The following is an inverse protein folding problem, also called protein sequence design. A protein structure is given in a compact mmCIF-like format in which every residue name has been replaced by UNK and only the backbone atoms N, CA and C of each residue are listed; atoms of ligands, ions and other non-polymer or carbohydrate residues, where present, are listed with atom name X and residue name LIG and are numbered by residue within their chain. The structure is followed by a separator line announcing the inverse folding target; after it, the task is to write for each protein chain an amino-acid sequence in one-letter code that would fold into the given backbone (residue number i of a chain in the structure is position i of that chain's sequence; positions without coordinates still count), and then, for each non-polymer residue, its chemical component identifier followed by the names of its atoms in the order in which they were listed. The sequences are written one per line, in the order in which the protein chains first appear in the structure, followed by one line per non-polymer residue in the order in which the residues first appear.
data_IF_508840723256
#
_entry.id   IF_508840723256
#
_cell.length_a   1.000
_cell.length_b   1.000
_cell.length_c   1.000
_cell.angle_alpha   90.00
_cell.angle_beta   90.00
_cell.angle_gamma   90.00
#
_symmetry.space_group_name_H-M   'P 1'
#
loop_
_entity.id
_entity.type
_entity.pdbx_description
1 polymer ?
#
# COMPACT_ATOMS: atom_id res chain seq x y z
N UNK A 1 13.83 1.78 -20.04
CA UNK A 1 13.46 1.77 -20.83
C UNK A 1 12.69 2.84 -21.35
N UNK A 2 12.67 3.46 -22.78
CA UNK A 2 12.50 4.90 -22.93
C UNK A 2 11.07 4.21 -24.15
N UNK A 3 9.97 4.88 -23.32
CA UNK A 3 8.50 4.94 -23.97
C UNK A 3 8.63 6.00 -24.85
N UNK A 4 8.70 5.22 -26.49
CA UNK A 4 8.97 6.24 -27.44
C UNK A 4 7.71 6.50 -27.71
N UNK A 5 6.64 7.96 -27.67
CA UNK A 5 6.13 8.43 -27.67
C UNK A 5 6.66 9.56 -28.91
N UNK A 6 6.53 9.31 -29.78
CA UNK A 6 6.52 10.15 -31.01
C UNK A 6 7.16 11.63 -31.02
N UNK A 7 8.04 12.20 -30.50
CA UNK A 7 8.58 13.56 -30.52
C UNK A 7 9.60 13.72 -29.31
N UNK A 8 11.02 12.93 -29.70
CA UNK A 8 12.34 13.19 -28.69
C UNK A 8 12.79 14.42 -29.13
N UNK A 9 12.44 15.82 -28.88
CA UNK A 9 12.85 16.64 -27.97
C UNK A 9 14.12 16.32 -27.37
N UNK A 10 15.30 16.75 -27.53
CA UNK A 10 16.56 16.13 -26.88
C UNK A 10 15.92 16.32 -25.31
N UNK A 11 16.34 15.41 -24.08
CA UNK A 11 15.76 15.14 -23.03
C UNK A 11 17.01 16.33 -22.10
N UNK A 12 16.52 17.68 -22.01
CA UNK A 12 17.20 18.32 -21.03
C UNK A 12 17.63 17.84 -19.63
N UNK A 13 18.72 17.09 -19.74
CA UNK A 13 19.15 16.38 -18.00
C UNK A 13 19.59 17.63 -17.35
N UNK A 14 20.10 18.84 -17.77
CA UNK A 14 20.14 20.12 -16.91
C UNK A 14 19.08 20.64 -16.46
N UNK A 15 18.40 20.94 -17.16
CA UNK A 15 16.78 21.22 -16.77
C UNK A 15 15.56 20.73 -15.83
N UNK A 16 15.74 19.29 -16.31
CA UNK A 16 15.16 18.25 -14.95
C UNK A 16 15.79 18.43 -13.94
N UNK A 17 17.16 18.31 -13.64
CA UNK A 17 18.36 18.40 -12.14
C UNK A 17 17.55 19.31 -11.66
N UNK A 18 17.57 20.65 -12.36
CA UNK A 18 17.36 21.92 -11.41
C UNK A 18 16.03 21.98 -10.25
N UNK A 19 15.06 21.04 -10.93
CA UNK A 19 13.82 21.10 -10.33
C UNK A 19 13.85 20.75 -8.86
N UNK A 20 12.78 20.73 -7.93
CA UNK A 20 12.48 20.85 -6.85
C UNK A 20 11.77 19.32 -6.66
N UNK A 21 12.75 18.41 -5.81
CA UNK A 21 12.21 16.92 -5.43
C UNK A 21 12.25 16.48 -4.25
N UNK A 22 10.96 15.67 -3.85
CA UNK A 22 10.86 14.79 -2.96
C UNK A 22 11.31 13.54 -2.91
N UNK A 23 12.31 12.89 -2.15
CA UNK A 23 13.42 11.58 -2.16
C UNK A 23 13.07 10.51 -1.05
N UNK A 24 12.18 9.79 -1.57
CA UNK A 24 11.88 8.42 -0.92
C UNK A 24 13.16 7.14 -1.19
N UNK A 25 14.01 6.92 0.03
CA UNK A 25 14.52 5.61 -0.15
C UNK A 25 14.23 4.48 0.19
N UNK A 26 14.25 3.60 -1.33
CA UNK A 26 14.31 2.33 -0.91
C UNK A 26 15.37 0.97 -0.86
N UNK A 27 15.79 -0.14 -0.89
CA UNK A 27 16.63 -0.58 -1.34
C UNK A 27 17.06 -1.00 -2.71
N UNK A 28 18.13 -0.70 -3.34
CA UNK A 28 18.14 -0.52 -4.23
C UNK A 28 19.03 -1.94 -4.85
N UNK A 29 18.13 -2.81 -4.86
CA UNK A 29 18.30 -4.14 -5.68
C UNK A 29 18.04 -3.75 -6.80
N UNK A 30 18.95 -4.17 -7.61
CA UNK A 30 18.62 -3.97 -9.08
C UNK A 30 17.78 -4.80 -9.76
N UNK A 31 17.00 -5.66 -9.29
CA UNK A 31 15.47 -6.06 -9.79
C UNK A 31 14.27 -4.70 -9.40
N UNK A 32 14.27 -4.67 -8.38
CA UNK A 32 13.84 -3.28 -7.94
C UNK A 32 13.82 -2.18 -9.02
N UNK A 33 14.93 -1.72 -9.57
CA UNK A 33 15.37 -0.07 -10.39
C UNK A 33 14.28 -0.14 -10.91
N UNK A 34 13.91 -1.42 -11.99
CA UNK A 34 13.24 -1.21 -12.90
C UNK A 34 11.94 -0.68 -13.42
N UNK A 35 11.41 -0.45 -12.35
CA UNK A 35 10.13 -0.46 -11.86
C UNK A 35 9.08 0.39 -11.46
N UNK A 36 10.10 1.35 -10.57
CA UNK A 36 9.51 2.77 -10.60
C UNK A 36 9.48 3.73 -11.49
N UNK A 37 10.23 3.96 -12.29
CA UNK A 37 9.89 4.56 -13.91
C UNK A 37 8.76 4.16 -14.65
N UNK A 38 8.56 3.13 -14.82
CA UNK A 38 7.56 2.43 -15.70
C UNK A 38 6.41 2.27 -15.53
N UNK A 39 6.05 1.69 -14.15
CA UNK A 39 5.05 2.55 -13.22
C UNK A 39 4.21 3.66 -12.86
N UNK A 40 5.06 4.36 -12.62
CA UNK A 40 4.80 5.70 -12.87
C UNK A 40 5.12 6.30 -14.06
N UNK A 41 5.72 6.54 -14.42
CA UNK A 41 5.14 7.28 -16.33
C UNK A 41 4.85 6.71 -17.09
N UNK A 42 4.54 5.58 -17.38
CA UNK A 42 4.04 4.55 -18.16
C UNK A 42 2.46 4.74 -18.03
N UNK A 43 2.77 3.33 -16.90
CA UNK A 43 1.27 2.68 -16.58
C UNK A 43 0.18 3.91 -15.93
N UNK A 44 0.60 4.76 -14.73
CA UNK A 44 -0.08 6.22 -14.36
C UNK A 44 -0.89 6.45 -15.02
N UNK A 45 0.05 7.26 -16.55
CA UNK A 45 -0.67 7.25 -17.08
C UNK A 45 -1.63 7.02 -18.59
N UNK A 46 -1.55 5.46 -18.72
CA UNK A 46 -2.57 5.15 -19.58
C UNK A 46 -3.50 4.54 -18.53
N UNK A 47 -3.43 4.44 -17.20
CA UNK A 47 -4.45 4.39 -16.40
C UNK A 47 -5.10 5.10 -16.35
N UNK A 48 -4.99 6.73 -15.56
CA UNK A 48 -5.07 7.58 -14.79
C UNK A 48 -5.86 8.60 -16.31
N UNK A 49 -4.73 8.90 -17.17
CA UNK A 49 -4.83 10.13 -17.82
C UNK A 49 -3.90 11.08 -17.60
N UNK A 50 -2.53 10.80 -16.57
CA UNK A 50 -1.93 11.86 -16.10
C UNK A 50 -1.16 11.06 -15.59
N UNK A 51 0.70 11.40 -15.15
CA UNK A 51 1.18 10.91 -14.30
C UNK A 51 2.44 11.47 -14.03
N UNK A 52 3.89 10.73 -13.47
CA UNK A 52 5.25 11.92 -13.42
C UNK A 52 5.29 11.97 -14.73
N UNK A 53 5.86 13.13 -15.30
CA UNK A 53 6.55 13.14 -16.35
C UNK A 53 7.91 13.29 -16.47
N UNK A 54 8.68 12.88 -14.93
CA UNK A 54 10.09 12.26 -15.01
C UNK A 54 9.87 11.65 -13.53
N UNK A 55 10.34 10.20 -13.36
CA UNK A 55 11.21 10.02 -12.50
C UNK A 55 12.79 10.00 -12.27
N UNK A 56 13.49 10.75 -11.26
CA UNK A 56 14.91 10.57 -11.41
C UNK A 56 15.04 9.56 -10.15
N UNK A 57 15.94 8.59 -10.59
CA UNK A 57 16.52 7.63 -9.28
C UNK A 57 17.83 8.13 -9.14
N UNK A 58 18.52 7.57 -7.78
CA UNK A 58 19.63 7.64 -7.48
C UNK A 58 20.23 6.49 -6.96
N UNK A 59 21.53 6.13 -6.78
CA UNK A 59 21.65 4.61 -6.40
C UNK A 59 22.99 5.37 -5.71
N UNK A 60 23.39 4.65 -4.42
CA UNK A 60 24.82 5.11 -3.59
C UNK A 60 24.52 4.06 -2.56
N UNK A 61 25.57 3.34 -2.15
CA UNK A 61 25.84 2.56 -1.13
C UNK A 61 24.32 1.35 -0.86
N UNK A 62 24.41 0.37 -2.11
CA UNK A 62 23.11 -0.04 -1.96
C UNK A 62 21.70 0.03 -1.71
N UNK A 63 21.69 1.34 -1.49
CA UNK A 63 19.86 2.09 -1.53
C UNK A 63 19.93 2.88 -2.99
N UNK A 64 18.67 3.44 -2.97
CA UNK A 64 18.52 3.83 -3.82
C UNK A 64 17.28 4.64 -3.73
N UNK A 65 16.86 5.86 -4.30
CA UNK A 65 16.17 7.15 -3.89
C UNK A 65 15.58 7.58 -5.24
N UNK A 66 13.98 7.34 -5.40
CA UNK A 66 13.04 7.63 -6.31
C UNK A 66 13.03 9.57 -5.95
N UNK A 67 13.60 10.40 -6.64
CA UNK A 67 13.23 11.77 -6.63
C UNK A 67 11.50 11.95 -7.43
N UNK A 68 11.18 12.37 -6.96
CA UNK A 68 9.30 13.25 -7.28
C UNK A 68 9.82 14.18 -7.57
N UNK A 69 9.07 14.64 -8.99
CA UNK A 69 9.07 16.31 -8.87
C UNK A 69 7.93 16.85 -8.37
N UNK A 70 7.95 18.31 -7.53
CA UNK A 70 7.33 18.77 -6.59
C UNK A 70 6.33 19.45 -7.72
N UNK A 71 6.46 19.61 -8.87
CA UNK A 71 5.77 20.25 -9.94
C UNK A 71 4.94 19.43 -10.68
N UNK A 72 5.17 17.46 -10.44
CA UNK A 72 4.31 16.68 -10.72
C UNK A 72 3.18 16.04 -10.13
N UNK A 73 4.00 16.31 -8.45
CA UNK A 73 3.18 16.05 -7.46
C UNK A 73 1.57 17.02 -7.49
N UNK A 74 2.35 17.99 -7.42
CA UNK A 74 1.11 19.38 -7.74
C UNK A 74 0.00 18.98 -8.75
N UNK A 75 0.57 18.68 -9.50
CA UNK A 75 -0.03 18.44 -11.22
C UNK A 75 -0.84 17.07 -10.71
N UNK A 76 -0.70 16.14 -10.21
CA UNK A 76 -1.32 14.60 -10.28
C UNK A 76 -2.55 15.02 -9.41
N UNK A 77 -2.12 15.43 -7.84
CA UNK A 77 -3.84 16.30 -7.19
C UNK A 77 -4.09 17.08 -8.07
N UNK A 78 -3.84 17.96 -8.49
CA UNK A 78 -5.15 18.56 -9.35
C UNK A 78 -5.69 18.06 -10.40
N UNK A 79 -5.46 17.29 -11.10
CA UNK A 79 -6.15 16.31 -11.99
C UNK A 79 -6.66 15.25 -11.49
N UNK A 80 -6.35 14.71 -10.20
CA UNK A 80 -7.49 13.94 -9.65
C UNK A 80 -8.94 14.99 -8.87
N UNK A 81 -8.32 16.18 -8.52
CA UNK A 81 -9.32 16.87 -8.12
C UNK A 81 -10.34 17.52 -9.08
N UNK A 82 -9.72 17.77 -10.17
CA UNK A 82 -10.08 18.04 -11.46
C UNK A 82 -11.05 16.74 -12.06
N UNK A 83 -11.11 15.40 -11.94
CA UNK A 83 -11.57 14.56 -12.68
C UNK A 83 -12.36 13.67 -11.48
N UNK A 84 -12.59 14.38 -10.26
CA UNK A 84 -13.78 14.39 -9.41
C UNK A 84 -14.43 15.67 -9.28
N UNK A 85 -14.42 16.78 -9.73
CA UNK A 85 -15.26 17.89 -10.17
C UNK A 85 -15.71 17.08 -10.82
N UNK A 86 -15.76 16.71 -12.07
CA UNK A 86 -15.94 16.06 -13.52
C UNK A 86 -17.13 14.68 -13.20
N UNK A 87 -16.48 13.80 -12.15
CA UNK A 87 -17.24 12.77 -11.81
C UNK A 87 -17.29 12.40 -10.12
N UNK A 88 -18.15 12.54 -9.87
CA UNK A 88 -17.57 11.78 -8.15
C UNK A 88 -17.51 10.66 -8.41
N UNK A 89 -18.24 9.92 -8.70
CA UNK A 89 -17.97 8.81 -8.70
C UNK A 89 -15.94 7.93 -9.03
N UNK A 90 -15.61 8.87 -9.33
CA UNK A 90 -14.36 9.20 -9.83
C UNK A 90 -12.99 7.95 -9.09
N UNK A 91 -13.15 8.19 -7.57
CA UNK A 91 -12.56 6.88 -6.85
C UNK A 91 -12.85 5.84 -6.82
N UNK A 92 -13.81 5.41 -7.06
CA UNK A 92 -15.02 4.32 -7.45
C UNK A 92 -14.46 3.61 -8.71
N UNK A 93 -14.34 4.43 -9.34
CA UNK A 93 -13.67 3.97 -11.05
C UNK A 93 -12.43 3.50 -10.89
N UNK A 94 -11.75 4.12 -10.44
CA UNK A 94 -10.24 4.43 -10.19
C UNK A 94 -9.95 2.74 -9.02
N UNK A 95 -10.26 2.13 -8.07
CA UNK A 95 -10.57 1.63 -7.12
C UNK A 95 -11.16 0.02 -7.95
N UNK A 96 -12.19 -0.19 -8.75
CA UNK A 96 -12.58 -1.28 -9.72
C UNK A 96 -11.24 -1.59 -10.82
N UNK A 97 -10.67 -0.47 -11.39
CA UNK A 97 -9.84 -0.86 -12.08
C UNK A 97 -8.25 -1.19 -11.01
N UNK A 98 -8.02 -0.84 -10.31
CA UNK A 98 -7.07 -1.26 -9.57
C UNK A 98 -7.08 -2.93 -9.09
N UNK A 99 -8.23 -2.94 -8.38
CA UNK A 99 -8.94 -4.42 -8.06
C UNK A 99 -8.74 -5.56 -9.46
N UNK A 100 -9.29 -4.89 -10.36
CA UNK A 100 -9.21 -5.88 -11.79
C UNK A 100 -7.81 -6.14 -11.88
N UNK A 101 -7.09 -5.01 -12.09
CA UNK A 101 -5.26 -4.91 -11.97
C UNK A 101 -4.67 -6.29 -11.12
N UNK A 102 -5.19 -6.15 -9.94
CA UNK A 102 -4.66 -6.92 -8.85
C UNK A 102 -4.90 -8.38 -9.38
N UNK A 103 -5.86 -8.72 -9.89
CA UNK A 103 -6.69 -9.67 -9.94
C UNK A 103 -5.77 -10.69 -11.02
N UNK A 104 -5.12 -9.62 -12.02
CA UNK A 104 -4.59 -10.09 -12.89
C UNK A 104 -2.93 -10.35 -13.14
N UNK A 105 -2.50 -9.69 -11.49
CA UNK A 105 -1.26 -9.46 -10.90
C UNK A 105 -1.08 -11.12 -10.04
N UNK A 106 -2.17 -11.58 -9.29
CA UNK A 106 -2.58 -12.67 -8.65
C UNK A 106 -2.63 -13.99 -9.44
N UNK A 107 -3.18 -13.31 -10.55
CA UNK A 107 -3.21 -15.06 -11.70
C UNK A 107 -1.16 -15.01 -11.97
N UNK A 108 -0.76 -14.47 -12.37
CA UNK A 108 0.55 -14.29 -12.83
C UNK A 108 1.30 -15.08 -11.46
N UNK A 109 1.23 -14.59 -10.19
CA UNK A 109 1.76 -15.38 -9.17
C UNK A 109 1.49 -17.01 -9.47
N UNK A 110 0.66 -17.08 -9.04
CA UNK A 110 -0.55 -18.16 -9.44
C UNK A 110 0.00 -19.32 -10.69
N UNK A 111 0.72 -18.82 -11.83
CA UNK A 111 0.93 -19.25 -12.66
C UNK A 111 2.68 -19.87 -12.32
N UNK A 112 2.91 -18.61 -11.78
CA UNK A 112 4.91 -19.11 -11.01
C UNK A 112 4.94 -20.03 -10.09
N UNK A 113 3.70 -20.30 -9.20
CA UNK A 113 4.15 -21.01 -8.14
C UNK A 113 3.67 -22.38 -8.32
N UNK A 114 3.44 -22.53 -9.76
CA UNK A 114 3.72 -24.26 -10.34
C UNK A 114 5.05 -24.53 -11.07
N UNK A 115 6.33 -23.52 -11.17
CA UNK A 115 7.32 -23.64 -12.24
C UNK A 115 7.73 -23.98 -11.03
N UNK A 116 8.93 -25.02 -10.88
CA UNK A 116 10.08 -25.19 -10.34
C UNK A 116 11.44 -24.60 -11.02
N UNK A 117 11.72 -23.46 -10.54
CA UNK A 117 12.96 -22.59 -11.18
C UNK A 117 14.23 -23.31 -11.25
N UNK A 118 14.40 -24.18 -10.42
CA UNK A 118 15.74 -24.78 -10.43
C UNK A 118 15.82 -25.83 -11.92
N UNK A 119 14.60 -25.94 -12.60
CA UNK A 119 14.51 -27.27 -13.57
C UNK A 119 14.18 -26.39 -15.28
N UNK A 120 14.05 -25.04 -14.66
CA UNK A 120 13.51 -24.28 -16.15
C UNK A 120 14.97 -23.99 -16.68
N UNK A 121 15.09 -23.69 -17.65
CA UNK A 121 16.17 -23.28 -18.90
C UNK A 121 16.41 -21.18 -18.47
N UNK A 122 17.37 -20.74 -18.16
CA UNK A 122 17.77 -19.40 -18.09
C UNK A 122 16.81 -18.53 -19.01
N UNK A 123 16.07 -19.33 -20.52
CA UNK A 123 15.91 -18.26 -21.19
C UNK A 123 14.06 -18.50 -20.57
N UNK A 124 13.84 -19.54 -20.17
CA UNK A 124 12.25 -19.16 -19.46
C UNK A 124 12.21 -18.28 -18.10
N UNK A 125 13.39 -18.75 -17.44
CA UNK A 125 13.75 -17.99 -16.47
C UNK A 125 13.45 -16.39 -16.86
N UNK A 126 14.15 -16.15 -17.47
CA UNK A 126 14.11 -14.08 -18.19
C UNK A 126 12.78 -13.93 -18.37
N UNK A 127 11.77 -14.60 -19.20
CA UNK A 127 10.91 -14.64 -19.54
C UNK A 127 9.73 -14.70 -18.63
N UNK A 128 10.05 -15.57 -17.29
CA UNK A 128 8.66 -15.21 -16.40
C UNK A 128 9.21 -14.10 -15.75
N UNK A 129 10.74 -14.01 -15.29
CA UNK A 129 10.70 -12.45 -14.47
C UNK A 129 10.04 -11.46 -15.37
N UNK A 130 10.45 -11.08 -16.80
CA UNK A 130 9.88 -9.90 -16.98
C UNK A 130 8.18 -10.14 -17.07
N UNK A 131 7.38 -11.44 -17.16
CA UNK A 131 6.17 -11.26 -16.94
C UNK A 131 5.73 -10.93 -15.85
N UNK A 132 6.21 -11.19 -14.46
CA UNK A 132 6.33 -10.72 -13.08
C UNK A 132 6.59 -9.22 -12.78
N UNK A 133 7.90 -8.98 -13.52
CA UNK A 133 8.13 -7.30 -13.55
C UNK A 133 6.89 -6.49 -13.90
N UNK A 134 6.83 -6.76 -15.26
CA UNK A 134 5.59 -6.01 -15.94
C UNK A 134 3.69 -6.18 -15.10
N UNK A 135 3.81 -6.84 -14.66
CA UNK A 135 2.66 -7.34 -13.62
C UNK A 135 2.99 -6.62 -12.39
N UNK A 136 3.82 -6.33 -11.68
CA UNK A 136 3.90 -5.67 -10.98
C UNK A 136 4.57 -4.17 -11.75
N UNK A 137 5.19 -3.92 -12.40
CA UNK A 137 4.67 -2.44 -12.96
C UNK A 137 3.33 -1.99 -13.33
N UNK A 138 2.30 -2.44 -13.36
CA UNK A 138 1.18 -2.30 -14.11
C UNK A 138 0.46 -2.12 -12.38
N UNK A 139 0.24 -3.26 -11.38
CA UNK A 139 0.15 -2.93 -10.35
C UNK A 139 -0.20 -1.69 -9.75
N UNK A 140 1.61 -1.26 -9.85
CA UNK A 140 1.92 0.18 -9.25
C UNK A 140 1.82 1.09 -10.00
N UNK A 141 1.01 1.28 -10.74
CA UNK A 141 0.50 2.29 -11.79
C UNK A 141 -0.28 3.25 -11.37
N UNK A 142 -1.67 2.62 -11.20
CA UNK A 142 -2.50 3.25 -10.44
C UNK A 142 -2.25 4.05 -9.38
N UNK A 143 -1.46 3.40 -8.26
CA UNK A 143 -0.79 3.72 -7.10
C UNK A 143 0.03 5.05 -6.40
N UNK A 144 0.88 5.19 -7.47
CA UNK A 144 2.17 6.17 -7.32
C UNK A 144 1.12 8.01 -7.73
N UNK A 145 -0.41 7.91 -7.74
CA UNK A 145 -1.20 8.76 -7.09
C UNK A 145 -1.40 9.36 -5.83
N UNK A 146 -0.77 7.93 -4.79
CA UNK A 146 -0.67 8.05 -3.59
C UNK A 146 0.10 9.45 -2.97
N UNK A 147 1.29 9.41 -3.48
CA UNK A 147 2.43 10.72 -3.35
C UNK A 147 2.18 11.84 -3.83
N UNK A 148 1.20 11.78 -4.73
CA UNK A 148 1.10 12.99 -5.45
C UNK A 148 -0.05 13.96 -4.20
N UNK A 149 -1.07 13.37 -4.12
CA UNK A 149 -2.06 13.46 -3.08
C UNK A 149 -1.45 14.21 -1.71
N UNK A 150 -1.37 12.91 -0.93
CA UNK A 150 -1.20 12.87 0.53
C UNK A 150 0.44 14.19 0.91
N UNK A 151 1.12 14.37 -0.26
CA UNK A 151 2.41 15.47 0.17
C UNK A 151 1.97 16.67 -0.19
N UNK A 152 1.16 16.75 -0.81
CA UNK A 152 0.41 18.16 -1.23
C UNK A 152 -0.64 18.60 -0.33
N UNK A 153 -1.55 17.72 0.20
CA UNK A 153 -2.55 18.27 0.92
C UNK A 153 -2.61 18.39 2.58
N UNK A 154 -1.56 17.45 3.16
CA UNK A 154 -1.70 16.89 4.80
C UNK A 154 -1.57 18.17 5.28
N UNK A 155 -0.65 19.29 5.50
CA UNK A 155 -0.64 20.72 6.26
C UNK A 155 -2.29 21.35 5.81
N UNK A 156 -2.77 21.19 4.81
CA UNK A 156 -3.87 21.97 4.07
C UNK A 156 -5.06 21.50 5.28
N UNK A 157 -4.67 19.79 5.44
CA UNK A 157 -6.34 19.11 5.74
C UNK A 157 -6.32 19.39 7.48
N UNK A 158 -4.76 19.19 7.87
CA UNK A 158 -4.65 19.63 9.78
C UNK A 158 -5.06 21.08 9.68
N UNK A 159 -4.71 22.10 8.91
CA UNK A 159 -5.46 23.72 9.05
C UNK A 159 -6.63 23.55 9.37
N UNK A 160 -7.03 22.75 8.27
CA UNK A 160 -9.18 22.64 8.37
C UNK A 160 -9.29 22.25 9.00
N UNK A 161 -8.99 21.44 9.44
CA UNK A 161 -9.50 20.44 10.84
C UNK A 161 -9.53 21.50 11.98
N UNK A 162 -8.03 22.24 12.71
CA UNK A 162 -8.05 22.62 13.40
C UNK A 162 -8.59 23.77 13.23
N UNK A 163 -9.48 24.56 12.46
CA UNK A 163 -9.67 25.76 11.94
C UNK A 163 -10.92 25.40 12.24
N UNK A 164 -12.03 24.01 11.78
CA UNK A 164 -13.54 23.62 12.23
C UNK A 164 -12.92 23.39 13.98
N UNK A 165 -12.33 22.77 14.62
CA UNK A 165 -12.50 22.81 16.15
C UNK A 165 -12.23 23.92 16.76
N UNK A 166 -11.32 24.68 16.55
CA UNK A 166 -11.44 26.43 16.63
C UNK A 166 -13.03 26.78 16.71
N UNK A 167 -13.63 27.05 15.91
CA UNK A 167 -15.11 27.33 15.71
C UNK A 167 -16.01 27.14 16.54
N UNK A 168 -15.55 25.57 17.24
CA UNK A 168 -16.66 25.44 18.24
C UNK A 168 -15.99 25.43 19.77
N UNK A 169 -14.69 25.93 19.66
CA UNK A 169 -13.95 26.03 21.50
C UNK A 169 -13.63 24.90 21.74
N UNK A 170 -12.94 24.02 21.22
CA UNK A 170 -12.49 22.34 21.14
C UNK A 170 -11.29 22.36 20.96
N UNK A 171 -10.54 23.39 20.97
CA UNK A 171 -8.97 23.16 20.80
C UNK A 171 -8.16 22.03 21.66
N UNK A 172 -8.21 22.09 22.71
CA UNK A 172 -7.72 20.92 23.52
C UNK A 172 -8.25 19.56 23.38
N UNK A 173 -9.43 19.45 22.21
CA UNK A 173 -9.51 18.15 21.69
C UNK A 173 -8.73 17.94 19.93
N UNK A 174 -8.09 18.45 19.55
CA UNK A 174 -7.75 19.04 18.16
C UNK A 174 -6.98 17.32 18.08
N UNK A 175 -6.53 17.06 18.82
CA UNK A 175 -5.20 15.83 18.97
C UNK A 175 -6.37 14.37 18.31
N UNK A 176 -7.59 14.32 19.65
CA UNK A 176 -8.59 13.16 19.32
C UNK A 176 -9.33 13.46 18.26
N UNK A 177 -9.87 14.45 17.88
CA UNK A 177 -10.52 14.62 16.47
C UNK A 177 -9.78 14.29 15.17
N UNK A 178 -8.16 14.56 15.14
CA UNK A 178 -7.47 14.04 13.98
C UNK A 178 -7.46 12.76 13.94
N UNK A 179 -7.15 11.51 15.37
CA UNK A 179 -7.38 10.43 15.70
C UNK A 179 -8.72 10.05 14.49
N UNK A 180 -9.69 10.30 15.17
CA UNK A 180 -10.99 9.69 15.39
C UNK A 180 -11.31 10.01 13.67
N UNK A 181 -10.97 11.05 12.80
CA UNK A 181 -11.29 11.82 11.24
C UNK A 181 -10.29 10.56 10.42
N UNK A 182 -8.99 10.23 10.70
CA UNK A 182 -7.60 9.76 10.09
C UNK A 182 -8.49 7.79 10.26
N UNK A 183 -8.75 7.36 11.11
CA UNK A 183 -8.69 6.25 11.81
C UNK A 183 -9.67 5.74 10.73
N UNK A 184 -8.67 4.27 10.58
CA UNK A 184 -9.21 3.62 9.34
C UNK A 184 -10.70 3.53 9.54
N UNK A 185 -11.20 2.93 8.35
CA UNK A 185 -12.60 2.28 7.99
C UNK A 185 -12.79 1.37 7.15
N UNK A 186 -11.65 1.01 6.91
CA UNK A 186 -10.89 -0.50 6.20
C UNK A 186 -10.11 -1.45 7.11
N UNK A 187 -10.55 -2.78 6.42
CA UNK A 187 -9.15 -3.68 7.60
C UNK A 187 -8.10 -2.83 6.55
N UNK A 188 -7.05 -2.89 7.28
CA UNK A 188 -5.37 -3.09 6.44
C UNK A 188 -5.03 -4.86 7.24
N UNK A 189 -4.25 -5.07 5.83
CA UNK A 189 -3.73 -6.47 5.74
C UNK A 189 -2.33 -6.49 7.10
N UNK A 190 -2.19 -5.83 7.52
CA UNK A 190 -1.33 -5.75 9.00
C UNK A 190 -2.67 -6.40 10.23
N UNK A 191 -3.51 -5.41 9.94
CA UNK A 191 -4.84 -5.55 11.35
C UNK A 191 -5.28 -6.90 11.26
N UNK A 192 -5.54 -7.38 9.72
CA UNK A 192 -6.01 -9.05 9.29
C UNK A 192 -5.18 -9.93 9.68
N UNK A 193 -3.61 -9.81 9.55
CA UNK A 193 -2.61 -10.79 9.92
C UNK A 193 -2.83 -10.97 11.36
N UNK A 194 -2.37 -9.84 12.28
CA UNK A 194 -2.69 -9.70 13.58
C UNK A 194 -3.74 -10.27 14.15
N UNK A 195 -4.98 -9.96 14.19
CA UNK A 195 -6.60 -10.71 14.24
C UNK A 195 -6.13 -12.12 13.99
N UNK A 196 -5.39 -12.51 12.71
CA UNK A 196 -5.63 -14.09 12.57
C UNK A 196 -4.76 -14.22 13.13
N UNK A 197 -3.77 -14.28 13.55
CA UNK A 197 -2.65 -14.93 14.92
C UNK A 197 -2.97 -14.36 16.19
N UNK A 198 -3.68 -13.99 16.88
CA UNK A 198 -4.59 -13.55 17.60
C UNK A 198 -5.75 -14.75 17.84
N UNK A 199 -6.47 -15.03 17.04
CA UNK A 199 -7.63 -16.18 16.83
C UNK A 199 -6.54 -17.22 17.19
N UNK A 200 -5.71 -17.82 16.29
CA UNK A 200 -5.08 -18.68 16.02
C UNK A 200 -4.58 -19.31 17.34
N UNK A 201 -3.98 -18.31 18.49
CA UNK A 201 -3.33 -18.56 19.47
C UNK A 201 -4.09 -18.67 20.30
N UNK A 202 -5.93 -18.27 20.61
CA UNK A 202 -6.88 -18.60 21.21
C UNK A 202 -7.14 -20.18 20.93
N UNK A 203 -7.05 -20.77 19.60
CA UNK A 203 -7.22 -22.22 19.13
C UNK A 203 -6.38 -23.00 19.22
N UNK A 204 -5.21 -22.42 18.89
CA UNK A 204 -4.22 -23.34 19.55
C UNK A 204 -4.34 -23.49 21.11
N UNK A 205 -3.97 -22.86 21.79
CA UNK A 205 -4.21 -23.09 23.56
C UNK A 205 -5.51 -24.32 23.70
N UNK A 206 -6.80 -24.22 22.91
CA UNK A 206 -7.37 -25.29 23.04
C UNK A 206 -7.84 -26.80 22.64
N UNK A 207 -6.51 -26.91 21.66
CA UNK A 207 -6.01 -27.90 20.93
C UNK A 207 -4.94 -28.80 21.83
N UNK A 208 -5.02 -29.89 22.48
CA UNK A 208 -3.90 -30.78 22.91
C UNK A 208 -3.40 -31.84 21.92
N UNK A 209 -4.06 -31.94 20.80
CA UNK A 209 -2.88 -32.67 19.65
C UNK A 209 -2.32 -32.07 18.71
N UNK A 210 -1.59 -32.30 18.56
CA UNK A 210 0.13 -31.84 17.71
C UNK A 210 -0.81 -31.83 15.98
N UNK A 211 -1.67 -32.47 15.31
CA UNK A 211 -1.89 -32.54 14.27
C UNK A 211 -2.96 -31.27 14.24
N UNK A 212 -4.11 -30.78 14.72
CA UNK A 212 -4.82 -29.79 14.38
C UNK A 212 -3.90 -28.44 15.07
N UNK A 213 -2.66 -28.31 15.57
CA UNK A 213 -1.81 -27.14 15.48
C UNK A 213 -1.16 -27.57 14.62
N UNK A 214 -0.41 -28.29 14.07
CA UNK A 214 0.36 -28.19 13.17
C UNK A 214 -0.31 -27.48 11.53
N UNK A 215 -1.65 -28.36 11.56
CA UNK A 215 -2.80 -27.84 10.62
C UNK A 215 -3.12 -26.42 10.60
N UNK A 216 -3.04 -25.56 11.33
CA UNK A 216 -3.48 -24.15 12.17
C UNK A 216 -2.20 -23.24 11.29
N UNK A 217 -0.70 -23.95 12.12
CA UNK A 217 0.53 -23.36 11.84
C UNK A 217 0.78 -22.85 10.49
N UNK A 218 0.35 -24.43 9.61
CA UNK A 218 0.40 -24.04 8.19
C UNK A 218 -1.05 -23.16 6.92
N UNK A 219 -1.95 -22.74 7.70
CA UNK A 219 -2.63 -21.93 7.30
C UNK A 219 -2.12 -20.61 7.22
N UNK A 220 -1.49 -20.25 8.40
CA UNK A 220 -0.60 -19.28 8.36
C UNK A 220 0.30 -19.00 7.59
N UNK A 221 1.51 -19.93 7.38
CA UNK A 221 2.87 -19.57 6.96
C UNK A 221 1.56 -19.41 5.33
N UNK A 222 0.87 -20.29 4.82
CA UNK A 222 0.17 -20.42 3.24
C UNK A 222 -0.25 -18.66 3.30
N UNK A 223 -0.75 -18.06 4.28
CA UNK A 223 -1.59 -17.00 3.87
C UNK A 223 -0.77 -15.27 4.28
N UNK A 224 0.33 -15.64 5.09
CA UNK A 224 0.97 -14.87 5.78
C UNK A 224 2.42 -14.84 5.65
N UNK A 225 3.68 -15.36 4.94
CA UNK A 225 4.82 -16.02 4.73
C UNK A 225 5.77 -14.92 4.39
N UNK A 226 4.29 -13.65 3.98
CA UNK A 226 5.27 -12.35 3.59
C UNK A 226 5.15 -11.39 4.68
N UNK A 227 4.48 -11.54 5.90
CA UNK A 227 4.37 -10.70 7.16
C UNK A 227 5.50 -9.29 7.32
N UNK A 228 6.16 -9.74 7.55
CA UNK A 228 7.48 -8.87 7.85
C UNK A 228 8.19 -8.77 6.54
N UNK A 229 8.25 -8.64 5.32
CA UNK A 229 9.01 -8.53 3.88
C UNK A 229 8.93 -7.30 4.06
N UNK A 230 9.79 -6.30 3.48
CA UNK A 230 9.65 -5.25 3.36
C UNK A 230 10.00 -4.42 2.07
N UNK A 231 9.95 -3.42 1.65
CA UNK A 231 10.57 -2.60 0.24
C UNK A 231 12.06 -3.06 0.81
N UNK A 232 12.89 -3.57 1.43
CA UNK A 232 14.39 -3.52 1.55
C UNK A 232 14.64 -4.94 1.49
N UNK A 233 13.53 -5.77 2.34
CA UNK A 233 13.87 -7.31 2.17
C UNK A 233 12.99 -8.41 2.62
N UNK A 234 13.20 -9.32 1.93
CA UNK A 234 12.23 -10.13 2.00
C UNK A 234 12.84 -11.59 3.15
N UNK A 235 11.51 -12.04 3.91
CA UNK A 235 11.87 -13.26 5.08
C UNK A 235 11.06 -13.88 4.99
N UNK A 236 10.56 -15.20 4.58
CA UNK A 236 10.14 -16.03 4.25
C UNK A 236 9.54 -16.64 5.98
N UNK A 237 8.39 -16.48 6.18
CA UNK A 237 7.69 -16.85 7.28
C UNK A 237 7.29 -18.19 7.38
N UNK A 238 7.96 -19.41 8.19
CA UNK A 238 7.41 -20.81 8.14
C UNK A 238 6.17 -20.74 9.14
N UNK A 239 6.23 -22.38 9.65
CA UNK A 239 5.02 -22.57 10.80
C UNK A 239 6.46 -22.36 11.87
N UNK A 240 7.42 -22.81 12.27
CA UNK A 240 8.28 -22.48 13.35
C UNK A 240 8.19 -21.26 13.87
N UNK A 241 8.22 -19.96 12.80
CA UNK A 241 8.01 -18.55 13.43
C UNK A 241 6.49 -17.97 13.63
N UNK A 242 5.40 -18.93 12.83
CA UNK A 242 4.25 -18.89 13.82
C UNK A 242 3.79 -19.26 14.78
N UNK A 243 4.60 -20.45 15.10
CA UNK A 243 4.89 -21.14 17.03
C UNK A 243 5.25 -20.24 17.82
N UNK A 244 6.32 -19.34 17.13
CA UNK A 244 7.24 -18.78 18.11
C UNK A 244 6.09 -17.57 18.75
N UNK A 245 5.58 -16.90 17.55
CA UNK A 245 4.88 -16.45 18.04
C UNK A 245 3.37 -16.16 18.80
N UNK A 246 2.64 -17.66 18.66
CA UNK A 246 1.76 -17.80 19.34
C UNK A 246 2.11 -17.84 20.63
N UNK A 247 2.75 -18.84 21.04
CA UNK A 247 3.57 -19.13 21.96
C UNK A 247 3.68 -17.84 23.13
N UNK A 248 4.34 -16.84 22.60
CA UNK A 248 4.76 -15.87 23.04
C UNK A 248 3.61 -14.86 23.29
N UNK A 249 2.28 -14.68 23.15
CA UNK A 249 1.35 -14.47 23.05
C UNK A 249 0.58 -15.03 23.62
N UNK A 250 0.55 -16.36 24.40
CA UNK A 250 -0.21 -17.10 24.91
C UNK A 250 0.68 -16.23 26.38
N UNK A 251 2.00 -16.87 26.15
CA UNK A 251 2.77 -16.55 27.48
C UNK A 251 2.79 -15.10 27.90
N UNK A 252 2.43 -14.20 27.22
CA UNK A 252 2.34 -13.10 27.28
C UNK A 252 0.58 -12.63 28.34
N UNK A 253 -0.06 -13.94 27.86
CA UNK A 253 -1.67 -13.26 28.39
C UNK A 253 -2.45 -12.91 27.37
N UNK A 254 -3.31 -13.72 26.85
CA UNK A 254 -4.46 -13.05 25.95
C UNK A 254 -5.37 -12.77 26.37
N UNK A 255 -5.52 -10.99 26.53
CA UNK A 255 -6.29 -10.43 27.14
C UNK A 255 -7.84 -10.94 26.55
N UNK A 256 -9.43 -10.54 27.30
CA UNK A 256 -10.72 -10.78 26.84
C UNK A 256 -10.76 -9.49 25.81
N UNK A 257 -10.08 -8.37 26.19
CA UNK A 257 -10.22 -7.08 25.44
C UNK A 257 -9.09 -7.44 23.94
N UNK A 258 -8.20 -7.75 23.93
CA UNK A 258 -7.64 -8.89 22.79
C UNK A 258 -8.27 -9.32 21.97
N UNK A 259 -9.00 -10.67 22.38
CA UNK A 259 -10.24 -11.48 21.86
C UNK A 259 -11.58 -11.01 21.08
N UNK A 260 -11.90 -9.65 22.40
CA UNK A 260 -12.79 -9.45 21.46
C UNK A 260 -12.73 -8.35 20.51
N UNK A 261 -11.54 -7.18 20.23
CA UNK A 261 -11.10 -6.72 19.21
C UNK A 261 -10.37 -7.43 18.09
N UNK A 262 -9.99 -8.52 18.39
CA UNK A 262 -9.22 -9.78 17.29
C UNK A 262 -11.32 -10.18 16.73
N UNK A 263 -12.10 -10.53 17.34
CA UNK A 263 -13.68 -11.34 16.86
C UNK A 263 -14.59 -10.23 16.20
N UNK A 264 -14.21 -8.46 16.75
CA UNK A 264 -15.23 -7.68 16.22
C UNK A 264 -14.17 -6.61 15.32
N UNK A 265 -13.05 -6.81 14.98
CA UNK A 265 -12.93 -5.85 14.29
C UNK A 265 -13.23 -4.90 12.73
N UNK A 266 -14.37 -5.95 12.33
CA UNK A 266 -15.34 -5.60 11.58
C UNK A 266 -16.00 -4.39 12.20
N UNK A 267 -16.67 -4.61 13.17
CA UNK A 267 -17.45 -3.74 14.10
C UNK A 267 -16.83 -2.57 14.27
N UNK A 268 -15.90 -2.52 14.53
CA UNK A 268 -14.89 -1.73 15.22
C UNK A 268 -14.54 -0.71 13.96
N UNK A 269 -14.37 -1.16 12.84
CA UNK A 269 -14.39 -0.51 11.32
C UNK A 269 -15.35 -0.18 11.23
N UNK A 270 -16.90 -0.51 11.26
CA UNK A 270 -17.96 0.32 10.90
C UNK A 270 -18.39 1.68 12.71
N UNK A 271 -17.77 1.30 13.71
CA UNK A 271 -17.86 2.25 14.95
C UNK A 271 -17.17 3.63 14.26
N UNK A 272 -15.58 3.50 13.80
CA UNK A 272 -14.85 4.53 13.49
C UNK A 272 -15.97 5.09 11.99
N UNK A 273 -16.45 4.48 11.12
CA UNK A 273 -16.83 5.18 9.90
C UNK A 273 -18.38 5.56 10.42
N UNK A 274 -19.18 5.57 11.40
CA UNK A 274 -19.90 6.36 12.36
C UNK A 274 -19.51 7.55 13.02
N UNK A 275 -18.16 7.12 13.98
CA UNK A 275 -17.78 8.35 14.49
C UNK A 275 -17.52 9.65 13.80
N UNK A 276 -16.56 9.11 12.89
CA UNK A 276 -16.66 10.21 11.59
C UNK A 276 -17.32 10.79 11.06
N UNK A 277 -18.61 10.41 10.40
CA UNK A 277 -19.95 10.59 10.30
C UNK A 277 -20.34 11.93 11.20
N UNK A 278 -20.40 11.22 12.48
CA UNK A 278 -20.48 12.24 13.32
C UNK A 278 -20.00 13.55 13.96
N UNK A 279 -18.47 13.36 13.66
CA UNK A 279 -18.02 14.37 13.60
C UNK A 279 -17.94 15.45 12.70
N UNK A 280 -18.15 14.80 11.30
CA UNK A 280 -18.61 15.66 10.06
C UNK A 280 -19.96 16.80 10.13
N UNK A 281 -20.95 16.33 11.31
CA UNK A 281 -22.20 17.25 11.98
C UNK A 281 -21.38 18.10 12.89
N UNK A 282 -20.96 17.67 14.01
CA UNK A 282 -20.67 18.13 15.48
C UNK A 282 -19.30 19.82 14.79
N UNK A 283 -18.78 18.97 13.92
CA UNK A 283 -17.50 20.09 13.60
C UNK A 283 -17.68 21.21 12.35
N UNK A 284 -19.33 20.83 12.00
CA UNK A 284 -19.90 21.74 10.70
C UNK A 284 -18.67 21.83 9.84
N UNK A 285 -17.78 20.19 9.35
CA UNK A 285 -17.06 20.61 8.21
C UNK A 285 -17.65 20.98 6.77
N UNK A 286 -16.75 21.91 6.30
CA UNK A 286 -17.01 22.33 5.00
C UNK A 286 -16.89 20.98 4.04
N UNK A 287 -17.64 21.26 2.79
CA UNK A 287 -17.19 20.16 1.84
C UNK A 287 -16.32 19.71 1.33
N UNK A 288 -15.25 20.95 0.90
CA UNK A 288 -13.81 20.59 0.97
C UNK A 288 -13.03 19.92 1.16
N UNK A 289 -13.25 20.34 2.86
CA UNK A 289 -12.74 19.16 3.70
C UNK A 289 -13.13 18.06 3.89
N UNK A 290 -14.37 17.32 3.78
CA UNK A 290 -14.94 15.95 3.72
C UNK A 290 -14.11 15.64 2.53
N UNK A 291 -14.76 16.02 1.28
CA UNK A 291 -13.84 15.82 0.12
C UNK A 291 -12.65 15.67 0.35
N UNK A 292 -11.77 15.87 0.97
CA UNK A 292 -10.26 15.92 1.06
C UNK A 292 -10.21 14.58 2.05
N UNK A 293 -10.63 14.77 3.00
CA UNK A 293 -10.83 13.60 4.01
C UNK A 293 -10.94 12.10 3.64
N UNK A 294 -12.24 11.99 2.67
CA UNK A 294 -12.55 11.28 1.78
C UNK A 294 -11.75 10.45 0.81
N UNK A 295 -10.80 11.26 0.12
CA UNK A 295 -9.59 11.18 -0.87
C UNK A 295 -8.53 10.21 -0.24
N UNK A 296 -8.22 11.09 1.54
CA UNK A 296 -7.38 10.74 2.31
C UNK A 296 -7.62 9.23 2.99
N UNK A 297 -8.34 9.11 2.78
CA UNK A 297 -8.85 7.53 3.41
C UNK A 297 -9.25 7.02 2.40
N UNK A 298 -9.46 7.03 0.84
CA UNK A 298 -9.25 6.36 -0.21
C UNK A 298 -7.35 6.10 -0.55
N UNK A 299 -6.25 6.79 -0.42
CA UNK A 299 -5.12 7.01 -0.52
C UNK A 299 -4.96 6.07 0.31
N UNK A 300 -5.27 6.31 1.83
CA UNK A 300 -4.56 5.05 2.69
C UNK A 300 -4.93 3.53 2.05
N UNK A 301 -6.19 3.68 1.85
CA UNK A 301 -6.38 1.88 1.52
C UNK A 301 -5.71 1.78 0.02
N UNK A 302 -5.37 2.78 -0.63
CA UNK A 302 -4.69 1.82 -1.87
C UNK A 302 -3.18 1.87 -1.82
N UNK A 303 -2.43 2.55 -0.40
CA UNK A 303 -1.20 2.33 -0.30
C UNK A 303 -1.02 1.05 0.66
N UNK A 304 -2.12 0.67 1.49
CA UNK A 304 -2.06 -0.63 2.15
C UNK A 304 -1.95 -1.97 1.53
N UNK A 305 -3.19 -1.73 0.32
CA UNK A 305 -3.25 -2.68 -0.61
C UNK A 305 -1.71 -2.92 -1.28
N UNK A 306 -1.83 -1.38 -2.02
CA UNK A 306 -0.08 -1.30 -2.42
C UNK A 306 1.03 -2.33 -2.15
N UNK A 307 1.01 -1.41 -0.61
CA UNK A 307 2.23 -2.62 0.10
C UNK A 307 1.91 -4.07 0.16
N UNK A 308 0.61 -4.25 0.59
CA UNK A 308 0.68 -5.64 1.04
C UNK A 308 0.54 -6.59 -0.84
N UNK A 309 0.57 -6.18 -1.51
CA UNK A 309 -0.10 -7.01 -2.93
C UNK A 309 2.29 -6.78 -3.23
N UNK A 310 2.74 -5.54 -3.31
CA UNK A 310 4.32 -5.58 -3.34
C UNK A 310 5.39 -6.52 -2.48
N UNK A 311 4.57 -6.60 -1.28
CA UNK A 311 5.46 -7.11 -0.15
C UNK A 311 5.50 -8.81 -0.51
N UNK A 312 4.51 -9.47 -0.98
CA UNK A 312 3.95 -10.57 -1.62
C UNK A 312 5.05 -10.94 -2.92
N UNK A 313 5.09 -10.09 -3.90
CA UNK A 313 5.74 -9.84 -5.03
C UNK A 313 7.09 -9.76 -4.56
N UNK A 314 7.80 -9.18 -3.60
CA UNK A 314 9.10 -9.31 -3.37
C UNK A 314 9.57 -10.55 -3.08
N UNK A 315 8.43 -11.70 -2.48
CA UNK A 315 9.41 -12.52 -2.06
C UNK A 315 9.52 -13.55 -3.38
N UNK A 316 8.53 -13.46 -4.36
CA UNK A 316 8.98 -14.05 -5.77
C UNK A 316 9.62 -13.69 -6.03
N UNK A 317 10.23 -11.79 -6.46
CA UNK A 317 11.19 -11.43 -7.08
C UNK A 317 12.90 -11.85 -6.40
N UNK A 318 12.81 -12.52 -5.37
CA UNK A 318 13.88 -12.95 -4.26
C UNK A 318 14.03 -14.65 -4.60
N UNK A 319 12.64 -15.29 -4.95
CA UNK A 319 13.41 -16.68 -5.43
C UNK A 319 13.88 -16.68 -6.52
N UNK A 320 12.92 -15.92 -7.17
CA UNK A 320 14.10 -15.66 -9.18
C UNK A 320 15.63 -15.31 -9.15
N UNK A 321 15.83 -14.89 -7.95
CA UNK A 321 17.46 -13.97 -7.92
C UNK A 321 18.24 -15.03 -7.22
N UNK A 322 17.45 -16.27 -6.33
CA UNK A 322 18.46 -16.94 -5.45
C UNK A 322 19.11 -18.66 -6.10
#
# INVERSE_FOLDING_TARGET
MIVTNKQHSKIDVASILKKKYYFQGFNGTPGLLTFGAPSSCKYMYEYLGYGYSVLVDFYENDKAYYGYSWDDLHSINKNLLENLKKNKDYLKVIWQKHTSINKEHFNVLKKLDKLELNKISNKELLENYQVLAEALNKLLGISHMVEGFTLTNEEKIRSLIFDAVKKIGREKEYNQVIADLTAPTFPSFIGEAHNAIVLAAIEYSKHADGKNRAKLLKQLEKKYYWLNNGYACTHYLDATYFMHEINELIKKGITKEMEKNARNYAQTLLENKKRKKLLFKELKLSDELILLLNISEFMAKLQDNRKHVTTITLSYIDNFLA
#
